data_IF_983933729097
#
_entry.id   IF_983933729097
#
_cell.length_a   1.000
_cell.length_b   1.000
_cell.length_c   1.000
_cell.angle_alpha   90.00
_cell.angle_beta   90.00
_cell.angle_gamma   90.00
#
_symmetry.space_group_name_H-M   'P 1'
#
loop_
_entity.id
_entity.type
_entity.pdbx_description
1 polymer ?
#
# COMPACT_ATOMS: atom_id res chain seq x y z
N UNK A 1 -15.35 9.90 24.24
CA UNK A 1 -14.11 10.57 23.33
C UNK A 1 -12.85 9.73 22.51
N UNK A 2 -12.98 8.60 22.41
CA UNK A 2 -12.12 7.68 21.99
C UNK A 2 -12.22 7.65 20.91
N UNK A 3 -13.26 8.29 19.70
CA UNK A 3 -12.51 8.27 18.39
C UNK A 3 -12.51 9.74 17.36
N UNK A 4 -12.05 10.36 18.16
CA UNK A 4 -11.55 11.63 17.41
C UNK A 4 -9.68 11.72 17.37
N UNK A 5 -9.54 10.46 18.65
CA UNK A 5 -7.89 10.51 18.21
C UNK A 5 -7.28 10.10 17.25
N UNK A 6 -8.37 9.27 16.12
CA UNK A 6 -7.75 8.43 15.11
C UNK A 6 -7.79 9.19 13.65
N UNK A 7 -9.02 10.12 13.91
CA UNK A 7 -9.21 10.66 12.89
C UNK A 7 -8.40 12.36 12.87
N UNK A 8 -7.80 12.28 14.00
CA UNK A 8 -6.69 13.78 13.99
C UNK A 8 -5.54 13.20 13.06
N UNK A 9 -4.89 12.24 13.43
CA UNK A 9 -3.41 11.54 12.58
C UNK A 9 -3.53 12.11 11.39
N UNK A 10 -4.96 11.32 10.63
CA UNK A 10 -5.16 11.31 8.90
C UNK A 10 -5.18 12.95 8.78
N UNK A 11 -6.36 13.27 9.68
CA UNK A 11 -6.68 15.11 9.31
C UNK A 11 -4.83 16.12 9.46
N UNK A 12 -4.05 15.64 10.63
CA UNK A 12 -2.99 15.83 10.56
C UNK A 12 -1.96 15.42 9.31
N UNK A 13 -1.81 14.08 8.59
CA UNK A 13 -1.52 13.90 7.03
C UNK A 13 -1.49 14.22 6.48
N UNK A 14 -3.20 14.34 6.28
CA UNK A 14 -3.60 15.43 5.03
C UNK A 14 -3.33 17.56 5.01
N UNK A 15 -3.49 17.73 6.26
CA UNK A 15 -2.79 19.07 6.06
C UNK A 15 -1.33 19.45 6.01
N UNK A 16 0.06 18.26 6.41
CA UNK A 16 1.05 18.09 5.57
C UNK A 16 1.48 17.86 4.09
N UNK A 17 0.26 16.81 3.76
CA UNK A 17 0.40 16.87 2.28
C UNK A 17 -0.04 17.64 1.52
N UNK A 18 -0.84 18.75 2.18
CA UNK A 18 -1.09 19.87 1.41
C UNK A 18 -0.33 21.21 1.56
N UNK A 19 0.57 21.41 2.78
CA UNK A 19 1.72 21.81 2.83
C UNK A 19 2.64 21.59 2.44
N UNK A 20 3.16 20.25 1.86
CA UNK A 20 3.91 20.05 0.91
C UNK A 20 3.99 20.08 -0.39
N UNK A 21 2.42 19.69 -0.84
CA UNK A 21 1.77 19.66 -2.43
C UNK A 21 1.79 21.24 -2.58
N UNK A 22 1.62 22.31 -1.68
CA UNK A 22 1.52 23.62 -2.36
C UNK A 22 3.08 24.00 -2.48
N UNK A 23 3.99 23.90 -1.99
CA UNK A 23 5.39 24.23 -1.84
C UNK A 23 5.83 23.71 -3.14
N UNK A 24 5.87 22.12 -3.54
CA UNK A 24 6.31 22.12 -4.90
C UNK A 24 5.31 22.19 -6.07
N UNK A 25 4.05 21.98 -5.72
CA UNK A 25 2.66 22.91 -6.78
C UNK A 25 3.09 24.18 -7.28
N UNK A 26 3.13 25.12 -6.29
CA UNK A 26 3.03 26.65 -6.17
C UNK A 26 4.10 26.98 -6.75
N UNK A 27 5.11 26.82 -5.59
CA UNK A 27 6.45 27.73 -5.51
C UNK A 27 7.44 27.07 -5.71
N UNK A 28 7.37 25.95 -6.91
CA UNK A 28 7.72 25.32 -8.16
C UNK A 28 9.45 24.61 -7.28
N UNK A 29 9.60 24.69 -6.19
CA UNK A 29 10.02 24.07 -5.33
C UNK A 29 10.67 22.24 -5.87
N UNK A 30 12.16 21.46 -6.32
CA UNK A 30 11.89 20.62 -6.46
C UNK A 30 11.32 19.24 -5.82
N UNK A 31 10.51 18.42 -5.86
CA UNK A 31 9.92 17.68 -5.12
C UNK A 31 10.77 17.15 -4.24
N UNK A 32 12.11 16.67 -4.53
CA UNK A 32 13.07 15.92 -3.85
C UNK A 32 13.72 17.03 -2.31
N UNK A 33 13.64 17.62 -2.73
CA UNK A 33 14.33 18.80 -1.62
C UNK A 33 12.85 19.23 -0.48
N UNK A 34 11.44 19.35 -0.35
CA UNK A 34 10.46 19.89 0.30
C UNK A 34 10.56 17.90 0.83
N UNK A 35 10.79 17.17 0.23
CA UNK A 35 10.41 15.92 0.80
C UNK A 35 11.11 15.38 1.64
N UNK A 36 12.48 15.82 1.33
CA UNK A 36 13.66 15.12 2.58
C UNK A 36 13.77 16.11 3.32
N UNK A 37 13.27 17.51 3.17
CA UNK A 37 13.11 18.59 4.14
C UNK A 37 12.38 18.14 5.36
N UNK A 38 11.39 18.21 4.60
CA UNK A 38 10.08 17.21 5.65
C UNK A 38 10.39 16.06 6.60
N UNK A 39 11.40 15.04 6.05
CA UNK A 39 11.82 13.43 6.32
C UNK A 39 12.39 14.21 7.77
N UNK A 40 13.46 14.74 7.41
CA UNK A 40 14.35 15.43 8.30
C UNK A 40 13.68 16.28 9.50
N UNK A 41 12.89 17.23 9.61
CA UNK A 41 12.03 18.19 10.23
C UNK A 41 11.10 16.81 11.42
N UNK A 42 10.74 16.36 10.60
CA UNK A 42 9.27 15.77 11.15
C UNK A 42 10.03 14.35 12.02
N UNK A 43 11.42 13.71 11.63
CA UNK A 43 12.59 13.17 12.62
C UNK A 43 12.64 14.26 13.46
N UNK A 44 13.17 15.14 13.73
CA UNK A 44 13.49 15.54 14.76
C UNK A 44 12.64 16.12 15.72
N UNK A 45 11.34 16.48 15.03
CA UNK A 45 10.12 16.41 16.18
C UNK A 45 9.55 15.58 16.65
N UNK A 46 10.00 13.73 16.10
CA UNK A 46 9.17 12.94 17.40
C UNK A 46 10.98 12.96 17.82
N UNK A 47 11.92 13.07 17.84
CA UNK A 47 12.64 12.71 18.94
C UNK A 47 12.46 14.33 20.02
N UNK A 48 11.75 15.19 20.11
CA UNK A 48 11.91 16.41 20.24
C UNK A 48 10.92 15.71 21.42
N UNK A 49 9.39 14.84 20.51
CA UNK A 49 8.17 14.61 21.51
C UNK A 49 8.35 13.24 21.91
N UNK A 50 9.09 12.37 21.70
CA UNK A 50 9.61 11.11 22.33
C UNK A 50 10.67 11.45 23.10
N UNK A 51 11.63 12.01 22.81
CA UNK A 51 12.59 12.09 23.96
C UNK A 51 13.61 10.89 22.99
N UNK A 52 15.02 11.35 23.49
CA UNK A 52 16.11 9.93 23.01
C UNK A 52 15.92 8.33 23.39
N UNK A 53 15.96 8.13 22.82
CA UNK A 53 15.30 6.55 23.08
C UNK A 53 14.39 5.98 23.70
N UNK A 54 13.51 7.49 23.76
CA UNK A 54 11.93 7.13 23.95
C UNK A 54 10.87 6.18 23.43
N UNK A 55 10.23 5.52 24.14
CA UNK A 55 9.21 4.95 23.34
C UNK A 55 7.76 5.46 23.77
N UNK A 56 6.68 5.95 22.89
CA UNK A 56 5.50 5.90 23.44
C UNK A 56 5.14 4.63 23.11
N UNK A 57 3.80 4.43 24.41
CA UNK A 57 3.18 3.15 24.09
C UNK A 57 1.54 3.40 23.68
N UNK A 58 1.61 2.92 22.70
CA UNK A 58 0.27 3.39 21.83
C UNK A 58 -1.32 2.46 22.97
N UNK A 59 -1.80 3.36 23.57
CA UNK A 59 -3.24 2.58 24.68
C UNK A 59 -4.55 3.05 24.13
N UNK A 60 -4.69 2.98 22.86
CA UNK A 60 -6.05 2.90 21.89
C UNK A 60 -6.08 2.13 21.61
N UNK A 61 -7.76 1.53 22.21
CA UNK A 61 -7.84 0.04 21.93
C UNK A 61 -8.50 0.10 20.64
N UNK A 62 -8.84 1.04 20.25
CA UNK A 62 -9.76 0.54 18.66
C UNK A 62 -8.43 0.83 17.47
N UNK A 63 -7.18 1.08 17.76
CA UNK A 63 -5.99 1.15 16.58
C UNK A 63 -5.72 -0.58 17.09
N UNK A 64 -5.08 -0.92 18.77
CA UNK A 64 -4.92 -1.71 18.41
C UNK A 64 -5.13 -3.02 18.15
N UNK A 65 -6.94 -2.81 18.33
CA UNK A 65 -7.43 -3.67 17.29
C UNK A 65 -7.16 -4.20 15.93
N UNK A 66 -6.64 -2.97 15.12
CA UNK A 66 -6.83 -3.42 13.95
C UNK A 66 -6.01 -4.34 13.29
N UNK A 67 -4.68 -5.19 14.25
CA UNK A 67 -3.55 -5.63 14.19
C UNK A 67 -3.65 -6.95 15.32
N UNK A 68 -3.79 -6.54 16.78
CA UNK A 68 -4.07 -7.47 17.59
C UNK A 68 -4.86 -8.51 17.66
N UNK A 69 -6.01 -8.10 16.68
CA UNK A 69 -7.48 -9.09 17.00
C UNK A 69 -7.71 -9.63 15.59
N UNK A 70 -8.37 -10.86 15.63
CA UNK A 70 -8.59 -11.59 14.60
C UNK A 70 -9.96 -12.07 14.30
N UNK A 71 -10.58 -12.23 13.38
CA UNK A 71 -11.90 -12.57 12.82
C UNK A 71 -11.97 -14.27 13.20
N UNK A 72 -13.15 -14.06 14.21
CA UNK A 72 -13.34 -15.64 14.39
C UNK A 72 -13.37 -16.93 12.70
N UNK A 73 -13.19 -18.18 13.12
CA UNK A 73 -12.50 -18.66 12.09
C UNK A 73 -13.33 -19.17 11.09
N UNK A 74 -14.81 -19.29 11.50
CA UNK A 74 -16.13 -19.39 10.48
C UNK A 74 -16.48 -17.61 9.83
N UNK A 75 -16.21 -16.74 10.10
CA UNK A 75 -16.35 -15.36 9.48
C UNK A 75 -15.28 -15.62 8.56
N UNK A 76 -14.40 -15.56 9.27
CA UNK A 76 -12.50 -15.38 7.90
C UNK A 76 -13.10 -16.51 6.66
N UNK A 77 -13.39 -17.25 6.83
CA UNK A 77 -13.98 -18.08 5.77
C UNK A 77 -15.46 -17.69 5.25
N UNK A 78 -16.85 -17.30 5.47
CA UNK A 78 -17.84 -16.48 5.16
C UNK A 78 -17.01 -15.45 4.27
N UNK A 79 -16.14 -14.19 4.80
CA UNK A 79 -15.65 -13.53 4.29
C UNK A 79 -14.88 -13.42 2.76
N UNK A 80 -14.09 -15.05 2.79
CA UNK A 80 -13.53 -15.28 1.78
C UNK A 80 -14.62 -16.09 1.02
N UNK A 81 -15.12 -16.31 0.88
CA UNK A 81 -16.32 -17.10 0.10
C UNK A 81 -17.24 -15.86 0.19
N UNK A 82 -17.25 -14.49 0.01
CA UNK A 82 -18.27 -13.33 -0.09
C UNK A 82 -17.14 -12.95 -1.13
N UNK A 83 -16.07 -12.68 -1.23
CA UNK A 83 -14.82 -11.94 -1.92
C UNK A 83 -14.54 -12.90 -3.20
N UNK A 84 -15.05 -14.16 -3.11
CA UNK A 84 -14.74 -15.48 -3.83
C UNK A 84 -15.85 -14.90 -4.92
N UNK A 85 -17.13 -14.95 -4.47
CA UNK A 85 -18.47 -15.04 -5.10
C UNK A 85 -18.30 -13.73 -5.92
N UNK A 86 -18.00 -12.71 -5.20
CA UNK A 86 -17.90 -10.88 -6.36
C UNK A 86 -17.33 -11.10 -7.42
N UNK A 87 -15.67 -11.83 -6.99
CA UNK A 87 -14.52 -11.49 -7.80
C UNK A 87 -14.69 -12.33 -8.58
N UNK A 88 -15.53 -13.66 -8.91
CA UNK A 88 -15.98 -14.45 -10.10
C UNK A 88 -17.45 -13.87 -10.74
N UNK A 89 -18.22 -13.21 -10.23
CA UNK A 89 -19.13 -12.68 -10.20
C UNK A 89 -19.30 -11.21 -11.19
N UNK A 90 -17.77 -10.43 -11.21
CA UNK A 90 -17.36 -9.44 -11.53
C UNK A 90 -16.51 -9.77 -12.72
N UNK A 91 -15.65 -11.07 -13.19
CA UNK A 91 -15.02 -11.38 -14.12
C UNK A 91 -16.40 -12.09 -15.03
N UNK A 92 -17.00 -12.93 -14.60
CA UNK A 92 -18.44 -13.01 -15.83
C UNK A 92 -18.73 -11.75 -16.19
N UNK A 93 -19.77 -10.65 -15.70
CA UNK A 93 -20.29 -9.72 -16.26
C UNK A 93 -19.32 -8.54 -16.84
N UNK A 94 -17.83 -8.88 -16.46
CA UNK A 94 -16.99 -8.00 -17.96
C UNK A 94 -16.84 -9.09 -18.66
N UNK A 95 -16.71 -10.02 -18.99
CA UNK A 95 -16.85 -11.35 -19.83
C UNK A 95 -17.87 -11.25 -20.72
N UNK A 96 -19.44 -11.13 -20.25
CA UNK A 96 -20.83 -10.84 -20.68
C UNK A 96 -20.63 -9.43 -21.70
N UNK A 97 -20.19 -8.45 -21.00
CA UNK A 97 -20.27 -7.42 -21.58
C UNK A 97 -19.20 -7.05 -23.01
N UNK A 98 -18.09 -8.02 -22.40
CA UNK A 98 -17.39 -7.71 -24.18
C UNK A 98 -17.74 -8.81 -25.45
N UNK A 99 -18.93 -10.01 -24.46
CA UNK A 99 -19.11 -10.15 -25.31
C UNK A 99 -20.14 -9.75 -26.23
N UNK A 100 -21.29 -8.74 -25.73
CA UNK A 100 -22.10 -7.87 -26.24
C UNK A 100 -21.49 -6.87 -26.93
N UNK A 101 -20.33 -6.78 -27.04
CA UNK A 101 -19.72 -5.19 -27.28
C UNK A 101 -18.79 -6.02 -28.89
N UNK A 102 -19.11 -7.12 -28.99
CA UNK A 102 -18.08 -8.09 -29.94
C UNK A 102 -16.36 -7.98 -30.29
N UNK A 103 -16.07 -7.54 -28.67
CA UNK A 103 -14.67 -7.79 -28.34
C UNK A 103 -14.18 -9.18 -28.35
N UNK A 104 -13.14 -9.34 -28.59
CA UNK A 104 -12.10 -11.27 -28.19
C UNK A 104 -12.35 -10.94 -26.76
N UNK A 105 -12.73 -12.15 -26.70
CA UNK A 105 -13.24 -12.66 -25.41
C UNK A 105 -12.26 -13.70 -25.29
N UNK A 106 -11.23 -13.63 -24.21
CA UNK A 106 -10.60 -14.92 -23.77
C UNK A 106 -11.29 -15.97 -23.14
N UNK A 107 -10.60 -17.47 -23.99
CA UNK A 107 -11.00 -19.04 -23.87
C UNK A 107 -11.55 -18.87 -22.28
N UNK A 108 -12.75 -19.25 -22.25
CA UNK A 108 -13.26 -19.40 -21.23
C UNK A 108 -12.62 -20.42 -20.33
N UNK A 109 -12.02 -21.48 -20.53
CA UNK A 109 -10.94 -22.36 -19.89
C UNK A 109 -9.94 -21.88 -19.27
N UNK A 110 -9.43 -20.66 -20.23
CA UNK A 110 -8.35 -19.85 -19.60
C UNK A 110 -8.36 -19.15 -18.63
N UNK A 111 -9.29 -18.48 -18.65
CA UNK A 111 -10.17 -17.84 -18.04
C UNK A 111 -10.65 -18.56 -16.11
N UNK A 112 -11.20 -19.85 -16.46
CA UNK A 112 -11.81 -20.38 -15.65
C UNK A 112 -10.00 -20.91 -14.83
N UNK A 113 -9.49 -21.42 -15.79
CA UNK A 113 -8.19 -21.73 -14.55
C UNK A 113 -6.72 -20.75 -14.04
N UNK A 114 -7.26 -19.46 -14.67
CA UNK A 114 -6.72 -18.33 -13.85
C UNK A 114 -7.34 -17.98 -12.43
N UNK A 115 -8.82 -18.28 -12.55
CA UNK A 115 -9.62 -17.72 -11.37
C UNK A 115 -9.61 -18.99 -10.68
N UNK A 116 -9.69 -19.78 -10.70
CA UNK A 116 -9.74 -21.10 -9.80
C UNK A 116 -7.77 -21.15 -9.31
N UNK A 117 -7.24 -20.93 -9.98
CA UNK A 117 -5.95 -21.04 -9.42
C UNK A 117 -5.44 -19.82 -8.65
N UNK A 118 -6.14 -18.78 -8.54
CA UNK A 118 -6.08 -17.69 -7.38
C UNK A 118 -6.94 -17.72 -6.16
N UNK A 119 -8.08 -18.66 -6.62
CA UNK A 119 -9.15 -18.49 -5.36
C UNK A 119 -8.27 -19.91 -4.41
N UNK A 120 -7.81 -20.50 -4.97
CA UNK A 120 -6.93 -21.81 -5.04
C UNK A 120 -5.82 -21.20 -3.45
N UNK A 121 -5.31 -20.36 -3.95
CA UNK A 121 -3.81 -19.86 -3.18
C UNK A 121 -4.88 -19.01 -2.38
N UNK A 122 -5.22 -18.20 -2.76
CA UNK A 122 -6.20 -17.28 -1.56
C UNK A 122 -7.08 -18.56 -0.42
N UNK A 123 -7.74 -19.89 -0.53
CA UNK A 123 -8.23 -20.49 -0.19
C UNK A 123 -7.01 -20.81 0.91
N UNK A 124 -5.79 -21.14 0.30
CA UNK A 124 -4.40 -21.72 0.73
C UNK A 124 -4.39 -21.02 1.89
N UNK A 125 -3.97 -19.50 1.59
CA UNK A 125 -3.48 -18.75 2.51
C UNK A 125 -4.85 -18.42 3.45
N UNK A 126 -6.12 -18.19 3.80
CA UNK A 126 -7.04 -18.21 4.72
C UNK A 126 -6.52 -19.81 5.85
N UNK A 127 -7.09 -20.67 5.09
CA UNK A 127 -6.59 -22.19 5.46
C UNK A 127 -5.51 -22.31 6.44
N UNK A 128 -4.43 -21.46 6.11
CA UNK A 128 -2.86 -21.54 6.70
C UNK A 128 -3.32 -20.46 7.87
N UNK A 129 -3.91 -19.14 7.79
CA UNK A 129 -4.30 -18.01 8.44
C UNK A 129 -5.06 -18.35 9.84
N UNK A 130 -6.18 -19.56 9.57
CA UNK A 130 -7.41 -19.97 10.18
C UNK A 130 -6.52 -21.27 11.43
N UNK A 131 -5.23 -21.94 11.00
CA UNK A 131 -4.49 -22.62 11.97
C UNK A 131 -3.90 -21.96 13.26
N UNK A 132 -3.80 -22.96 14.41
CA UNK A 132 -3.34 -22.04 15.68
C UNK A 132 -1.97 -21.64 15.26
N UNK A 133 -1.01 -20.57 15.10
CA UNK A 133 0.03 -19.69 15.30
C UNK A 133 0.53 -19.46 16.66
N UNK A 134 -0.28 -19.88 18.32
CA UNK A 134 0.15 -19.30 19.44
C UNK A 134 1.03 -20.24 19.46
N UNK A 135 2.15 -19.93 20.47
CA UNK A 135 3.02 -20.87 21.52
C UNK A 135 2.40 -21.34 22.49
N UNK A 136 1.10 -20.33 23.06
CA UNK A 136 0.39 -21.13 24.50
C UNK A 136 -1.10 -20.78 23.74
N UNK A 137 -1.85 -21.79 23.08
CA UNK A 137 -3.06 -21.81 23.00
C UNK A 137 -3.88 -21.47 23.99
N UNK A 138 -3.56 -22.12 25.50
CA UNK A 138 -4.40 -21.86 26.22
C UNK A 138 -4.55 -20.61 27.34
N UNK A 139 -3.78 -19.25 26.39
CA UNK A 139 -3.51 -18.18 27.04
C UNK A 139 -4.10 -17.30 26.17
N UNK A 140 -3.63 -17.77 25.44
CA UNK A 140 -4.05 -16.61 23.50
C UNK A 140 -4.00 -17.59 22.73
N UNK A 141 -4.84 -17.52 21.97
CA UNK A 141 -5.25 -18.04 20.37
C UNK A 141 -5.08 -17.22 19.23
N UNK A 142 -4.50 -17.82 18.51
CA UNK A 142 -4.01 -16.87 16.87
C UNK A 142 -4.69 -17.24 15.95
N UNK A 143 -5.96 -18.14 16.14
CA UNK A 143 -6.76 -18.29 15.15
C UNK A 143 -7.92 -17.53 14.15
N UNK A 144 -7.44 -17.52 12.91
CA UNK A 144 -8.65 -16.55 12.28
C UNK A 144 -7.50 -15.40 11.61
N UNK A 145 -8.60 -14.78 10.67
CA UNK A 145 -7.94 -14.14 9.63
C UNK A 145 -7.45 -12.23 10.69
N UNK A 146 -6.40 -11.81 10.69
CA UNK A 146 -6.58 -10.25 11.25
C UNK A 146 -7.38 -9.15 10.53
N UNK A 147 -7.95 -8.59 11.19
CA UNK A 147 -8.56 -7.21 10.61
C UNK A 147 -8.04 -6.63 9.61
N UNK A 148 -6.85 -6.29 9.80
CA UNK A 148 -5.89 -6.19 8.16
C UNK A 148 -5.92 -6.41 7.34
N UNK A 149 -6.22 -7.64 6.80
CA UNK A 149 -6.68 -8.29 5.27
C UNK A 149 -7.54 -7.50 4.95
N UNK A 150 -9.20 -7.57 5.41
CA UNK A 150 -10.33 -6.39 5.28
C UNK A 150 -10.03 -5.29 4.64
N UNK A 151 -9.04 -4.96 5.72
CA UNK A 151 -8.94 -3.43 5.45
C UNK A 151 -7.90 -2.89 4.47
N UNK A 152 -7.16 -3.53 4.38
CA UNK A 152 -6.12 -3.78 2.89
C UNK A 152 -6.92 -3.72 1.88
N UNK A 153 -7.71 -5.23 1.38
CA UNK A 153 -8.95 -5.26 0.50
C UNK A 153 -9.86 -4.21 0.42
N UNK A 154 -10.17 -3.58 1.31
CA UNK A 154 -11.09 -2.94 1.64
C UNK A 154 -10.53 -1.19 0.80
N UNK A 155 -9.10 -0.73 1.14
CA UNK A 155 -8.38 0.31 0.52
C UNK A 155 -8.02 -0.16 -1.08
N UNK A 156 -7.81 -1.26 -1.14
CA UNK A 156 -7.85 -1.93 -2.94
C UNK A 156 -8.72 -1.62 -3.41
N UNK A 157 -9.68 -2.00 -3.65
CA UNK A 157 -10.99 -1.68 -4.40
C UNK A 157 -11.12 -0.61 -4.38
N UNK A 158 -11.54 0.29 -3.14
CA UNK A 158 -12.28 1.86 -3.15
C UNK A 158 -10.45 2.53 -3.77
N UNK A 159 -9.62 2.24 -3.68
CA UNK A 159 -8.39 3.00 -4.30
C UNK A 159 -8.42 2.73 -6.17
N UNK A 160 -8.59 1.41 -6.19
CA UNK A 160 -8.37 0.79 -7.49
C UNK A 160 -9.66 1.56 -8.70
N UNK A 161 -10.86 1.81 -8.06
CA UNK A 161 -12.60 2.07 -8.66
C UNK A 161 -11.96 3.92 -8.67
N UNK A 162 -11.24 4.24 -7.22
CA UNK A 162 -10.92 5.95 -7.31
C UNK A 162 -9.99 6.22 -8.41
N UNK A 163 -8.72 5.70 -8.66
CA UNK A 163 -8.13 5.59 -9.75
C UNK A 163 -8.53 5.18 -11.16
N UNK A 164 -9.38 4.57 -11.32
CA UNK A 164 -9.55 4.08 -12.84
C UNK A 164 -11.05 4.27 -13.01
N UNK A 165 -11.92 5.36 -12.35
CA UNK A 165 -13.13 5.12 -12.65
C UNK A 165 -13.40 6.83 -12.47
N UNK A 166 -12.66 7.60 -11.77
CA UNK A 166 -12.74 8.64 -11.38
C UNK A 166 -11.83 9.58 -12.54
N UNK A 167 -12.32 11.32 -12.72
CA UNK A 167 -12.01 12.07 -13.27
C UNK A 167 -10.34 12.25 -12.74
N UNK A 168 -10.67 12.73 -11.70
CA UNK A 168 -9.06 12.36 -11.04
C UNK A 168 -7.57 11.56 -11.21
N UNK A 169 -8.52 10.44 -11.01
CA UNK A 169 -7.27 8.98 -11.88
C UNK A 169 -6.57 8.78 -13.15
N UNK A 170 -8.17 9.40 -13.72
CA UNK A 170 -7.54 10.07 -15.45
C UNK A 170 -6.30 10.99 -15.52
N UNK A 171 -6.56 12.34 -14.75
CA UNK A 171 -5.90 13.35 -14.68
C UNK A 171 -4.19 12.83 -13.99
N UNK A 172 -4.19 12.03 -13.13
CA UNK A 172 -3.26 11.50 -12.38
C UNK A 172 -2.11 10.74 -12.93
N UNK A 173 -2.65 10.39 -13.99
CA UNK A 173 -2.06 9.14 -15.24
C UNK A 173 -1.34 10.37 -16.10
N UNK A 174 -2.43 11.10 -16.30
CA UNK A 174 -2.05 11.87 -17.80
C UNK A 174 -0.93 12.90 -17.56
N UNK A 175 -0.80 13.55 -16.38
CA UNK A 175 0.11 14.58 -15.43
C UNK A 175 1.51 13.67 -15.24
N UNK A 176 1.23 12.41 -14.86
CA UNK A 176 2.61 11.68 -14.65
C UNK A 176 2.95 10.96 -15.61
N UNK A 177 2.58 11.01 -16.91
CA UNK A 177 2.94 10.47 -18.55
C UNK A 177 3.80 12.06 -19.06
N UNK A 178 2.70 13.13 -19.01
CA UNK A 178 3.47 13.94 -19.73
C UNK A 178 2.62 15.25 -19.06
N UNK A 179 3.38 15.83 -18.10
CA UNK A 179 2.68 17.18 -17.81
C UNK A 179 2.46 18.52 -17.95
N UNK A 180 3.18 18.50 -19.27
CA UNK A 180 3.16 19.66 -20.12
C UNK A 180 2.10 19.43 -21.01
N UNK A 181 1.97 18.05 -21.94
CA UNK A 181 0.86 18.01 -23.29
C UNK A 181 -0.57 17.75 -21.73
N UNK A 182 -0.62 17.47 -21.05
CA UNK A 182 -1.53 17.38 -19.93
C UNK A 182 -2.10 19.11 -19.48
N UNK A 183 -1.04 19.59 -19.35
CA UNK A 183 -1.66 21.14 -19.61
C UNK A 183 -2.36 21.95 -20.50
N UNK A 184 -2.05 21.44 -21.88
CA UNK A 184 -2.37 21.55 -22.89
C UNK A 184 -3.30 21.67 -23.62
N UNK A 185 -4.06 20.36 -22.20
CA UNK A 185 -5.00 19.86 -22.59
C UNK A 185 -5.87 20.35 -21.49
N UNK A 186 -5.75 21.52 -20.86
CA UNK A 186 -6.77 22.08 -19.77
C UNK A 186 -6.43 21.19 -18.45
N UNK A 187 -5.37 20.65 -18.26
CA UNK A 187 -5.62 19.83 -17.23
C UNK A 187 -4.89 20.96 -16.39
N UNK A 188 -5.03 21.30 -14.61
CA UNK A 188 -4.85 22.12 -13.74
C UNK A 188 -3.44 21.08 -12.99
N UNK A 189 -2.16 21.03 -13.63
CA UNK A 189 -1.14 20.19 -13.27
C UNK A 189 -1.00 20.65 -11.71
N UNK A 190 -0.95 21.66 -11.51
CA UNK A 190 -0.54 22.11 -10.06
C UNK A 190 -1.81 21.56 -9.06
N UNK A 191 -2.83 21.49 -9.54
CA UNK A 191 -4.03 20.87 -8.53
C UNK A 191 -3.98 19.66 -8.63
N UNK A 192 -3.47 18.98 -9.70
CA UNK A 192 -3.18 17.25 -9.49
C UNK A 192 -2.24 16.90 -8.70
N UNK A 193 -1.29 17.57 -8.67
CA UNK A 193 0.10 17.53 -7.70
C UNK A 193 -0.49 17.83 -6.96
N UNK A 194 -0.41 18.83 -6.03
CA UNK A 194 -1.17 19.24 -4.69
C UNK A 194 -2.09 18.20 -3.91
N UNK A 195 -3.09 17.60 -5.23
CA UNK A 195 -3.89 16.32 -4.24
C UNK A 195 -3.13 15.35 -4.45
N UNK A 196 -2.43 14.80 -5.28
CA UNK A 196 -1.27 13.62 -5.64
C UNK A 196 -0.62 13.41 -3.85
N UNK A 197 -0.04 14.75 -3.41
CA UNK A 197 0.62 14.97 -2.20
C UNK A 197 -0.11 14.78 -0.63
N UNK A 198 -1.55 15.25 -1.23
CA UNK A 198 -2.80 15.11 -0.16
C UNK A 198 -3.43 13.49 0.50
N UNK A 199 -3.32 13.18 -0.96
CA UNK A 199 -3.66 11.27 -0.74
C UNK A 199 -2.57 10.67 0.02
N UNK A 200 -1.53 11.28 -0.63
CA UNK A 200 -0.03 9.82 -0.64
C UNK A 200 0.30 10.38 0.96
N UNK A 201 0.37 11.49 2.06
CA UNK A 201 0.19 11.93 3.24
C UNK A 201 -0.74 11.53 3.55
N UNK A 202 -1.80 10.95 3.45
CA UNK A 202 -3.30 10.93 3.79
C UNK A 202 -3.42 9.41 4.19
N UNK A 203 -2.62 8.67 3.07
CA UNK A 203 -2.07 7.02 3.19
C UNK A 203 -1.14 6.62 4.26
N UNK A 204 -0.28 7.74 4.47
CA UNK A 204 0.91 7.35 4.78
C UNK A 204 0.56 7.82 6.61
N UNK A 205 -0.33 8.31 7.15
CA UNK A 205 -0.79 8.61 8.12
C UNK A 205 -1.89 7.32 8.91
N UNK A 206 -2.53 6.75 7.81
CA UNK A 206 -3.04 5.36 8.12
C UNK A 206 -2.30 4.59 8.32
N UNK A 207 -0.90 4.06 7.58
CA UNK A 207 -0.63 2.98 7.30
C UNK A 207 0.73 3.48 9.01
N UNK A 208 1.17 4.64 9.14
CA UNK A 208 1.47 4.73 10.34
C UNK A 208 0.47 4.24 11.97
N UNK A 209 -0.63 4.57 12.01
CA UNK A 209 -2.11 3.50 12.73
C UNK A 209 -1.87 2.84 12.93
N UNK A 210 -1.32 1.93 11.78
CA UNK A 210 -1.36 0.51 11.26
C UNK A 210 -0.01 -0.31 11.83
N UNK A 211 1.17 0.44 11.56
CA UNK A 211 2.04 0.06 11.78
C UNK A 211 2.41 0.34 13.96
N UNK A 212 1.80 1.22 13.97
CA UNK A 212 1.76 1.69 16.25
C UNK A 212 0.97 0.99 16.36
N UNK A 213 0.09 0.16 15.65
CA UNK A 213 -0.93 -0.91 16.18
C UNK A 213 -0.35 -2.10 16.19
N UNK A 214 0.61 -2.63 15.44
CA UNK A 214 1.33 -3.47 15.21
C UNK A 214 2.89 -3.76 16.49
N UNK A 215 3.10 -2.69 16.40
CA UNK A 215 4.37 -2.60 17.09
C UNK A 215 3.69 -2.38 18.86
N UNK A 216 3.03 -1.86 19.27
CA UNK A 216 2.27 -1.64 20.32
C UNK A 216 2.77 0.07 21.08
N UNK A 217 3.74 0.16 20.37
CA UNK A 217 4.53 1.60 20.83
C UNK A 217 4.96 2.37 19.50
N UNK A 218 5.82 3.68 19.66
CA UNK A 218 5.82 4.57 18.30
C UNK A 218 7.12 4.41 19.26
N UNK A 219 8.18 4.64 18.57
CA UNK A 219 10.12 5.09 19.08
C UNK A 219 10.34 6.14 17.60
N UNK A 220 11.46 6.89 17.84
CA UNK A 220 11.90 7.77 16.90
C UNK A 220 12.56 7.06 15.71
N UNK A 221 12.82 5.55 15.78
CA UNK A 221 13.18 5.19 15.00
C UNK A 221 12.06 4.50 13.69
N UNK A 222 10.79 4.55 14.40
CA UNK A 222 9.19 4.20 13.75
C UNK A 222 9.17 5.21 12.48
N UNK A 223 9.39 4.40 11.33
CA UNK A 223 8.90 5.27 9.97
C UNK A 223 10.14 5.76 9.49
N UNK A 224 11.44 5.80 9.70
CA UNK A 224 13.10 5.86 9.38
C UNK A 224 13.13 5.58 8.00
N UNK A 225 14.14 5.92 7.67
CA UNK A 225 14.83 6.08 5.98
C UNK A 225 14.67 4.28 5.90
N UNK A 226 14.55 3.48 6.20
CA UNK A 226 14.56 1.93 6.09
C UNK A 226 12.98 1.95 6.01
N UNK A 227 12.11 2.28 6.38
CA UNK A 227 10.61 2.10 5.77
C UNK A 227 10.11 3.24 4.57
N UNK A 228 10.92 3.86 4.40
CA UNK A 228 10.95 5.06 2.86
C UNK A 228 11.15 3.80 1.75
N UNK A 229 12.74 3.17 2.02
CA UNK A 229 12.83 2.50 1.02
C UNK A 229 12.02 1.39 1.17
N UNK A 230 11.62 0.79 1.60
CA UNK A 230 11.22 -0.58 1.77
C UNK A 230 9.71 -0.08 0.85
N UNK A 231 8.76 1.03 0.98
CA UNK A 231 7.49 1.66 0.30
C UNK A 231 8.12 1.77 -0.65
N UNK A 232 8.75 2.78 -1.37
CA UNK A 232 9.24 3.05 -2.86
C UNK A 232 9.92 1.45 -3.41
N UNK A 233 10.46 0.54 -2.81
CA UNK A 233 10.56 -0.61 -3.49
C UNK A 233 9.63 -1.26 -4.01
N UNK A 234 8.61 -1.35 -2.59
CA UNK A 234 7.54 -2.15 -3.20
C UNK A 234 6.32 -1.54 -4.15
N UNK A 235 6.65 -0.30 -4.01
CA UNK A 235 5.75 0.21 -5.31
C UNK A 235 6.49 -0.06 -6.72
N UNK A 236 8.22 -0.21 -6.66
CA UNK A 236 8.74 -0.08 -7.88
C UNK A 236 8.37 -1.89 -8.57
N UNK A 237 9.07 -2.86 -7.27
CA UNK A 237 8.87 -4.15 -7.39
C UNK A 237 7.35 -4.65 -8.20
N UNK A 238 6.55 -3.96 -7.66
CA UNK A 238 4.83 -4.54 -7.99
C UNK A 238 5.41 -3.69 -9.25
N UNK A 239 5.98 -2.75 -10.42
CA UNK A 239 5.50 -2.35 -11.68
C UNK A 239 5.01 -0.98 -11.85
N UNK A 240 4.73 -0.42 -10.80
CA UNK A 240 4.56 1.07 -10.43
C UNK A 240 5.87 1.81 -11.28
N UNK A 241 5.92 2.75 -12.28
CA UNK A 241 6.96 3.14 -12.71
C UNK A 241 7.06 4.75 -11.94
N UNK A 242 8.64 4.73 -11.64
CA UNK A 242 9.50 5.72 -10.87
C UNK A 242 9.03 7.39 -12.10
N UNK A 243 9.02 6.89 -13.56
CA UNK A 243 8.98 8.17 -14.06
C UNK A 243 7.59 8.70 -14.12
N UNK A 244 6.40 7.83 -13.65
CA UNK A 244 4.81 8.32 -13.64
C UNK A 244 4.51 7.78 -14.90
N UNK A 245 2.94 8.27 -14.98
CA UNK A 245 2.28 7.51 -15.80
C UNK A 245 1.58 6.06 -16.33
N UNK A 246 1.99 5.43 -15.11
CA UNK A 246 1.81 3.99 -15.25
C UNK A 246 1.88 3.04 -13.22
N UNK A 247 1.26 2.79 -13.12
CA UNK A 247 0.93 1.73 -11.98
C UNK A 247 -0.26 1.44 -11.46
N UNK A 248 -0.62 0.49 -10.96
CA UNK A 248 -1.83 0.00 -10.28
C UNK A 248 -1.81 -0.42 -8.89
N UNK A 249 -2.79 -0.20 -7.62
CA UNK A 249 -2.66 -0.35 -6.57
C UNK A 249 -2.26 -1.34 -6.53
N UNK A 250 -2.63 -2.78 -6.46
CA UNK A 250 -2.50 -4.23 -6.64
C UNK A 250 -0.74 -4.18 -6.85
N UNK A 251 -0.10 -3.75 -7.80
CA UNK A 251 1.10 -3.53 -8.15
C UNK A 251 1.85 -3.45 -6.60
N UNK A 252 1.37 -2.14 -5.91
CA UNK A 252 2.07 -1.80 -4.31
C UNK A 252 1.78 -3.11 -3.48
N UNK A 253 0.36 -3.63 -3.33
CA UNK A 253 0.67 -4.64 -2.29
C UNK A 253 1.21 -5.54 -3.08
N UNK A 254 1.33 -6.62 -4.30
CA UNK A 254 2.29 -7.33 -4.78
C UNK A 254 3.82 -7.18 -4.61
N UNK A 255 3.91 -6.13 -4.88
CA UNK A 255 5.52 -5.55 -4.42
C UNK A 255 5.70 -5.61 -2.94
N UNK A 256 4.96 -4.89 -1.98
CA UNK A 256 4.57 -5.29 -0.85
C UNK A 256 5.18 -6.71 0.29
N UNK A 257 4.32 -7.76 -0.50
CA UNK A 257 4.31 -9.28 -0.66
C UNK A 257 5.81 -9.80 -0.09
N UNK A 258 6.49 -9.39 -1.81
CA UNK A 258 7.93 -9.74 -2.14
C UNK A 258 8.49 -9.53 -0.93
N UNK A 259 9.10 -7.70 -0.93
CA UNK A 259 10.02 -7.30 -0.09
C UNK A 259 9.89 -7.81 1.42
N UNK A 260 8.17 -8.24 2.03
CA UNK A 260 7.55 -8.57 3.27
C UNK A 260 8.26 -10.58 3.24
N UNK A 261 8.04 -11.20 2.30
CA UNK A 261 9.02 -12.41 1.78
C UNK A 261 10.43 -12.63 2.23
N UNK A 262 11.33 -11.45 1.79
CA UNK A 262 12.92 -11.48 1.70
C UNK A 262 12.61 -11.13 3.06
N UNK A 263 12.34 -10.16 3.65
CA UNK A 263 12.64 -9.87 5.12
C UNK A 263 12.28 -10.91 5.87
N UNK A 264 11.09 -11.35 6.05
CA UNK A 264 10.54 -12.00 6.86
C UNK A 264 11.74 -13.87 6.53
N UNK A 265 11.97 -14.28 5.46
CA UNK A 265 12.94 -15.30 5.15
C UNK A 265 14.12 -14.98 5.42
N UNK A 266 14.58 -14.28 4.62
CA UNK A 266 16.17 -13.70 5.73
C UNK A 266 16.15 -13.52 6.76
N UNK A 267 15.14 -13.12 7.77
CA UNK A 267 14.97 -13.45 9.38
C UNK A 267 15.07 -14.71 9.71
N UNK A 268 14.00 -15.60 9.12
CA UNK A 268 14.44 -17.01 9.84
C UNK A 268 15.19 -17.88 9.43
N UNK A 269 16.13 -17.54 8.40
CA UNK A 269 17.89 -18.02 8.46
C UNK A 269 18.64 -16.82 8.80
N UNK A 270 18.16 -16.67 10.08
CA UNK A 270 19.21 -15.53 11.32
C UNK A 270 19.98 -14.78 10.71
N UNK A 271 19.74 -14.53 9.09
CA UNK A 271 20.90 -13.60 8.66
C UNK A 271 20.37 -11.89 9.37
N UNK A 272 22.20 -11.55 9.27
CA UNK A 272 21.80 -10.11 9.92
C UNK A 272 21.38 -8.74 9.32
N UNK A 273 20.93 -7.87 10.02
CA UNK A 273 19.99 -6.91 9.56
C UNK A 273 20.96 -6.13 7.80
N UNK A 274 22.13 -6.15 7.85
CA UNK A 274 22.62 -5.50 6.71
C UNK A 274 22.46 -6.39 6.01
N UNK A 275 22.72 -7.87 5.70
CA UNK A 275 22.47 -8.56 4.34
C UNK A 275 20.94 -8.80 3.93
N UNK A 276 20.03 -7.86 4.62
CA UNK A 276 18.97 -8.09 4.21
C UNK A 276 18.76 -6.58 3.75
N UNK A 277 19.05 -5.98 4.06
CA UNK A 277 19.33 -3.96 3.01
C UNK A 277 20.07 -4.06 1.93
N UNK A 278 20.41 -4.97 2.14
CA UNK A 278 22.31 -5.74 0.84
C UNK A 278 21.08 -6.33 -0.67
N UNK A 279 20.47 -7.34 -0.04
CA UNK A 279 19.40 -7.55 -0.87
C UNK A 279 17.81 -6.82 -0.99
N UNK A 280 17.47 -6.39 -0.10
CA UNK A 280 16.46 -5.20 -0.47
C UNK A 280 16.83 -4.26 -1.44
N UNK A 281 18.51 -3.98 -1.36
CA UNK A 281 18.53 -2.96 -2.11
C UNK A 281 18.86 -2.97 -3.80
N UNK A 282 19.34 -4.41 -3.59
CA UNK A 282 19.79 -5.40 -5.06
C UNK A 282 18.62 -5.29 -6.14
N UNK A 283 17.37 -6.05 -5.12
CA UNK A 283 16.01 -6.19 -5.69
C UNK A 283 15.21 -4.78 -6.02
N UNK A 284 15.50 -4.00 -5.76
CA UNK A 284 14.90 -2.76 -6.16
C UNK A 284 16.16 -1.85 -7.41
N UNK A 285 17.39 -2.42 -7.36
CA UNK A 285 18.03 -1.70 -8.36
C UNK A 285 17.60 -2.77 -9.98
N UNK A 286 17.59 -4.04 -9.69
CA UNK A 286 16.88 -4.61 -10.79
C UNK A 286 15.97 -4.26 -11.74
N UNK A 287 14.59 -4.32 -10.36
CA UNK A 287 13.64 -3.40 -10.45
C UNK A 287 13.62 -2.33 -11.07
N UNK A 288 13.91 -1.55 -10.71
CA UNK A 288 14.34 0.20 -11.39
C UNK A 288 14.90 0.01 -12.88
N UNK A 289 15.74 -0.98 -12.86
CA UNK A 289 16.42 -1.23 -14.42
C UNK A 289 15.53 -1.79 -15.19
N UNK A 290 14.56 -2.95 -14.80
CA UNK A 290 13.71 -3.26 -15.88
C UNK A 290 12.86 -2.24 -16.29
N UNK A 291 12.02 -1.67 -15.62
CA UNK A 291 11.28 -0.27 -16.04
C UNK A 291 11.99 0.10 -17.19
N UNK A 292 13.41 1.28 -16.15
CA UNK A 292 14.33 1.97 -17.05
C UNK A 292 14.62 1.45 -18.65
N UNK A 293 15.18 0.26 -18.92
CA UNK A 293 14.93 -0.68 -20.21
C UNK A 293 13.91 -0.67 -20.90
N UNK A 294 12.96 -1.26 -20.18
CA UNK A 294 11.28 -1.75 -20.37
C UNK A 294 10.83 0.06 -21.48
N UNK A 295 11.17 0.93 -20.71
CA UNK A 295 10.54 1.91 -21.59
C UNK A 295 11.70 2.49 -22.74
N UNK A 296 12.99 2.04 -23.01
CA UNK A 296 13.67 2.43 -24.15
C UNK A 296 13.21 1.62 -25.58
N UNK A 297 12.96 0.87 -24.86
CA UNK A 297 12.08 -0.33 -26.09
C UNK A 297 10.64 -0.06 -26.47
N UNK A 298 9.95 1.34 -26.10
CA UNK A 298 8.73 1.55 -26.63
C UNK A 298 9.05 2.97 -26.87
N UNK A 299 10.08 3.54 -27.34
CA UNK A 299 10.16 4.85 -28.16
C UNK A 299 10.71 4.34 -29.58
#
# INVERSE_FOLDING_TARGET
MVGHQDGLSVIVGVALGTSIGWLVAYLGIPSFVVTLAAFLGFQGLLLLLAGEGGTIPMTQPTVLKIENSNISVTNSWIFFVVCAVLYVLSGLRKMQLRRKQGLKVELMQLWVLKTASLLALCAFAVYVLNLERSNNPKLISLKGTPYIVPVILLILVVGTFFLQRTAFGRHLYAVGGNAEAARRAGINVKRVRTMAFVICSGMAAVAGLIFASRQNSISPTTGGSSTLLYAVGAAVIGGTSLFGGKGKLRDAILGGLVVSVIDNGMGLLGYAAGIKYIVTGFVLLISAGVDAISRKGSV
#
